data_IF_649383102281
#
_entry.id   IF_649383102281
#
_cell.length_a   1.000
_cell.length_b   1.000
_cell.length_c   1.000
_cell.angle_alpha   90.00
_cell.angle_beta   90.00
_cell.angle_gamma   90.00
#
_symmetry.space_group_name_H-M   'P 1'
#
loop_
_entity.id
_entity.type
_entity.pdbx_description
1 polymer ?
#
# COMPACT_ATOMS: atom_id res chain seq x y z
N UNK A 1 11.46 10.98 -21.18
CA UNK A 1 12.15 10.78 -20.23
C UNK A 1 11.50 10.56 -19.04
N UNK A 2 11.58 9.34 -18.53
CA UNK A 2 11.02 8.38 -17.51
C UNK A 2 12.15 8.10 -16.67
N UNK A 3 12.25 9.08 -15.12
CA UNK A 3 12.89 8.83 -13.85
C UNK A 3 12.30 7.94 -13.42
N UNK A 4 12.92 6.74 -12.79
CA UNK A 4 12.56 6.06 -11.57
C UNK A 4 12.09 7.17 -10.32
N UNK A 5 10.23 6.92 -10.12
CA UNK A 5 10.39 7.67 -8.80
C UNK A 5 10.53 7.02 -7.53
N UNK A 6 11.81 7.33 -7.10
CA UNK A 6 11.63 7.23 -5.51
C UNK A 6 10.84 7.93 -5.11
N UNK A 7 9.39 7.31 -4.18
CA UNK A 7 8.68 7.89 -3.32
C UNK A 7 9.58 7.82 -2.52
N UNK A 8 10.61 8.97 -1.56
CA UNK A 8 10.66 8.76 0.11
C UNK A 8 9.59 9.39 0.72
N UNK A 9 8.86 8.83 1.58
CA UNK A 9 7.53 9.98 2.30
C UNK A 9 8.96 10.31 3.83
N UNK A 10 9.39 11.24 3.26
CA UNK A 10 10.19 12.02 4.28
C UNK A 10 9.08 12.70 5.24
N UNK A 11 8.43 12.26 5.97
CA UNK A 11 7.64 13.00 7.27
C UNK A 11 8.67 14.12 7.82
N UNK A 12 8.59 15.81 6.80
CA UNK A 12 9.80 16.77 6.63
C UNK A 12 8.62 17.35 7.68
N UNK A 13 9.03 17.70 9.19
CA UNK A 13 8.18 19.08 9.72
C UNK A 13 8.27 20.40 9.08
N UNK A 14 7.48 20.24 7.92
CA UNK A 14 6.67 21.02 7.13
C UNK A 14 5.44 20.57 7.22
N UNK A 15 4.50 21.97 7.81
CA UNK A 15 3.10 22.32 8.05
C UNK A 15 2.62 21.74 6.21
N UNK A 16 2.20 20.24 5.52
CA UNK A 16 1.92 19.92 4.09
C UNK A 16 0.60 21.11 4.66
N UNK A 17 0.01 21.99 3.82
CA UNK A 17 -1.20 22.65 3.73
C UNK A 17 -2.22 21.32 3.56
N UNK A 18 -2.94 21.03 4.73
CA UNK A 18 -3.48 20.10 4.28
C UNK A 18 -5.27 20.72 3.89
N UNK A 19 -5.14 20.13 2.35
CA UNK A 19 -6.48 20.47 1.90
C UNK A 19 -7.83 19.39 2.58
N UNK A 20 -8.84 20.38 2.52
CA UNK A 20 -10.34 19.50 2.76
C UNK A 20 -10.31 17.88 1.64
N UNK A 21 -10.60 17.30 2.20
CA UNK A 21 -11.02 15.73 1.13
C UNK A 21 -12.35 15.53 0.32
N UNK A 22 -12.93 16.64 -0.42
CA UNK A 22 -14.36 16.85 -0.49
C UNK A 22 -14.69 16.55 -1.90
N UNK A 23 -15.76 16.43 -2.27
CA UNK A 23 -16.08 16.04 -4.39
C UNK A 23 -18.01 16.69 -4.03
N UNK A 24 -18.09 17.33 -5.36
CA UNK A 24 -18.94 17.55 -5.38
C UNK A 24 -20.21 16.49 -6.05
N UNK A 25 -19.69 15.41 -6.46
CA UNK A 25 -20.43 14.43 -7.96
C UNK A 25 -20.14 13.09 -6.68
N UNK A 26 -21.67 12.76 -7.12
CA UNK A 26 -21.85 11.08 -6.52
C UNK A 26 -21.10 10.19 -7.36
N UNK A 27 -21.08 10.49 -8.21
CA UNK A 27 -20.00 9.38 -9.56
C UNK A 27 -19.05 10.35 -10.45
N UNK A 28 -18.01 9.70 -10.72
CA UNK A 28 -16.96 10.20 -11.92
C UNK A 28 -16.73 8.98 -12.57
N UNK A 29 -17.23 9.06 -14.23
CA UNK A 29 -16.49 8.39 -15.11
C UNK A 29 -15.82 8.85 -16.22
N UNK A 30 -15.11 8.42 -17.02
CA UNK A 30 -14.03 8.96 -18.11
C UNK A 30 -14.58 8.27 -19.41
N UNK A 31 -14.91 9.04 -20.16
CA UNK A 31 -15.13 9.15 -21.96
C UNK A 31 -14.12 9.13 -22.30
N UNK A 32 -12.96 8.55 -22.92
CA UNK A 32 -11.77 9.42 -23.16
C UNK A 32 -10.82 9.52 -22.06
N UNK A 33 -10.93 11.43 -22.39
CA UNK A 33 -10.07 12.04 -21.69
C UNK A 33 -11.47 13.08 -20.77
N UNK A 34 -12.69 12.81 -21.49
CA UNK A 34 -13.67 14.12 -20.57
C UNK A 34 -14.33 13.21 -19.52
N UNK A 35 -14.67 13.99 -18.71
CA UNK A 35 -15.21 13.51 -17.03
C UNK A 35 -16.40 13.63 -17.10
N UNK A 36 -17.60 12.33 -17.39
CA UNK A 36 -18.24 12.59 -16.79
C UNK A 36 -18.65 12.39 -15.30
N UNK A 37 -19.65 13.18 -14.79
CA UNK A 37 -19.98 14.03 -13.46
C UNK A 37 -21.30 13.24 -12.97
N UNK A 38 -21.75 12.30 -11.92
CA UNK A 38 -23.30 12.65 -11.61
C UNK A 38 -23.62 12.92 -10.69
N UNK A 39 -24.57 13.70 -10.65
CA UNK A 39 -25.09 14.56 -9.44
C UNK A 39 -26.49 14.35 -9.13
N UNK A 40 -26.49 14.08 -8.06
CA UNK A 40 -28.48 13.85 -7.49
C UNK A 40 -29.00 12.37 -8.83
N UNK A 41 -28.02 11.69 -8.94
CA UNK A 41 -28.08 10.19 -9.95
C UNK A 41 -28.27 10.62 -11.30
N UNK A 42 -28.00 11.91 -11.72
CA UNK A 42 -28.01 11.70 -12.52
C UNK A 42 -26.67 11.78 -13.48
N UNK A 43 -26.17 11.34 -14.95
CA UNK A 43 -25.17 11.53 -15.08
C UNK A 43 -25.02 13.05 -16.40
N UNK A 44 -23.96 13.54 -16.53
CA UNK A 44 -23.36 14.87 -17.09
C UNK A 44 -22.35 15.05 -17.71
N UNK A 45 -21.96 15.50 -19.03
CA UNK A 45 -20.53 15.61 -19.25
C UNK A 45 -20.36 16.98 -17.84
N UNK A 46 -19.22 16.87 -17.85
CA UNK A 46 -18.55 18.81 -16.79
C UNK A 46 -17.97 19.74 -17.96
N UNK A 47 -18.73 20.57 -17.87
CA UNK A 47 -18.02 22.06 -18.70
C UNK A 47 -17.31 22.79 -17.58
N UNK A 48 -17.83 23.14 -16.37
CA UNK A 48 -17.04 24.02 -15.59
C UNK A 48 -17.29 23.47 -13.85
N UNK A 49 -16.58 24.38 -13.10
CA UNK A 49 -16.90 24.65 -11.78
C UNK A 49 -16.36 25.63 -11.08
N UNK A 50 -17.17 26.23 -10.37
CA UNK A 50 -17.04 27.85 -10.19
C UNK A 50 -16.72 28.79 -11.34
N UNK A 51 -16.94 28.24 -12.12
CA UNK A 51 -17.08 29.25 -13.82
C UNK A 51 -15.71 28.56 -14.05
N UNK A 52 -14.08 27.97 -13.37
CA UNK A 52 -13.19 27.73 -13.93
C UNK A 52 -13.50 26.50 -15.01
N UNK A 53 -13.64 26.72 -16.42
CA UNK A 53 -13.53 25.63 -16.70
C UNK A 53 -12.59 24.32 -16.62
N UNK A 54 -13.37 23.41 -17.17
CA UNK A 54 -13.34 21.66 -17.20
C UNK A 54 -11.64 21.72 -17.72
N UNK A 55 -11.91 22.18 -19.03
CA UNK A 55 -10.07 22.48 -20.12
C UNK A 55 -9.13 22.86 -19.14
N UNK A 56 -9.03 23.78 -18.62
CA UNK A 56 -7.98 24.48 -17.62
C UNK A 56 -7.78 23.62 -16.24
N UNK A 57 -9.22 23.14 -15.84
CA UNK A 57 -8.45 22.09 -15.09
C UNK A 57 -7.99 20.81 -15.20
N UNK A 58 -8.08 20.35 -16.32
CA UNK A 58 -7.35 19.05 -16.82
C UNK A 58 -6.07 19.52 -16.95
N UNK A 59 -6.24 20.48 -17.80
CA UNK A 59 -4.60 20.86 -18.51
C UNK A 59 -3.69 20.81 -17.39
N UNK A 60 -4.27 22.10 -15.91
CA UNK A 60 -3.14 21.89 -15.34
C UNK A 60 -3.25 20.64 -14.33
N UNK A 61 -4.07 19.59 -13.85
CA UNK A 61 -3.74 17.91 -13.75
C UNK A 61 -2.81 17.57 -14.26
N UNK A 62 -2.75 17.65 -15.74
CA UNK A 62 -1.96 17.15 -16.52
C UNK A 62 -0.85 17.53 -16.21
N UNK A 63 -0.31 18.82 -16.50
CA UNK A 63 0.76 19.73 -15.80
C UNK A 63 1.73 18.67 -14.89
N UNK A 64 0.97 19.00 -14.00
CA UNK A 64 1.20 18.75 -12.56
C UNK A 64 1.43 17.77 -11.99
N UNK A 65 0.64 16.79 -12.29
CA UNK A 65 0.38 15.18 -11.93
C UNK A 65 0.72 14.45 -13.25
N UNK A 66 0.67 14.43 -14.22
CA UNK A 66 1.04 13.36 -15.31
C UNK A 66 -0.12 12.20 -15.35
N UNK A 67 0.78 11.04 -15.54
CA UNK A 67 0.08 10.06 -15.69
C UNK A 67 -1.15 9.39 -14.06
N UNK A 68 -1.26 10.56 -13.00
CA UNK A 68 -2.03 10.98 -11.87
C UNK A 68 -2.92 11.73 -11.99
N UNK A 69 -3.27 12.27 -13.00
CA UNK A 69 -3.92 13.63 -13.31
C UNK A 69 -5.17 13.26 -13.22
N UNK A 70 -5.86 12.10 -13.42
CA UNK A 70 -6.99 11.59 -13.52
C UNK A 70 -7.78 11.42 -11.91
N UNK A 71 -6.97 10.89 -11.42
CA UNK A 71 -6.82 10.82 -9.89
C UNK A 71 -6.66 12.00 -9.25
N UNK A 72 -6.27 13.18 -9.07
CA UNK A 72 -5.86 14.35 -8.12
C UNK A 72 -7.40 15.29 -9.13
N UNK A 73 -7.46 14.78 -10.32
CA UNK A 73 -9.40 15.74 -10.81
C UNK A 73 -10.09 15.11 -9.78
N UNK A 74 -10.55 13.50 -9.37
CA UNK A 74 -11.54 12.83 -8.75
C UNK A 74 -11.26 13.19 -7.49
N UNK A 75 -10.36 13.18 -6.80
CA UNK A 75 -9.91 12.48 -5.57
C UNK A 75 -9.54 13.65 -4.39
N UNK A 76 -8.88 15.07 -5.37
CA UNK A 76 -8.18 15.98 -4.78
C UNK A 76 -8.65 17.30 -5.26
N UNK A 77 -9.94 17.64 -5.35
CA UNK A 77 -10.55 18.68 -6.44
C UNK A 77 -10.06 20.02 -5.65
N UNK A 78 -10.09 19.60 -4.12
CA UNK A 78 -9.64 20.69 -3.41
C UNK A 78 -8.74 21.70 -3.67
N UNK A 79 -7.36 20.19 -3.38
CA UNK A 79 -6.36 20.80 -3.62
C UNK A 79 -6.28 21.58 -4.89
N UNK A 80 -7.02 20.83 -6.19
CA UNK A 80 -6.83 20.92 -7.62
C UNK A 80 -7.22 22.69 -7.98
N UNK A 81 -7.98 22.72 -6.83
CA UNK A 81 -8.72 24.32 -7.31
C UNK A 81 -8.10 25.25 -6.41
N UNK A 82 -7.82 25.25 -5.42
CA UNK A 82 -6.68 25.88 -4.11
C UNK A 82 -5.48 26.23 -4.97
N UNK A 83 -4.69 25.37 -5.46
CA UNK A 83 -2.97 25.41 -6.25
C UNK A 83 -3.81 26.16 -7.59
N UNK A 84 -4.78 26.39 -8.15
CA UNK A 84 -5.17 27.42 -9.29
C UNK A 84 -5.86 28.62 -9.10
N UNK A 85 -5.68 28.78 -7.89
CA UNK A 85 -6.05 30.31 -6.94
C UNK A 85 -7.92 30.13 -7.20
N UNK A 86 -8.27 29.03 -7.48
CA UNK A 86 -9.44 29.24 -6.81
C UNK A 86 -9.91 28.31 -6.03
N UNK A 87 -9.76 28.27 -4.60
CA UNK A 87 -10.42 27.58 -3.59
C UNK A 87 -11.69 27.22 -3.44
N UNK A 88 -12.56 26.53 -3.40
CA UNK A 88 -13.74 25.57 -3.50
C UNK A 88 -14.33 26.35 -1.91
N UNK A 89 -15.72 26.41 -1.96
CA UNK A 89 -16.54 26.47 -0.73
C UNK A 89 -16.89 25.09 -0.84
N UNK A 90 -18.02 25.31 0.60
CA UNK A 90 -18.72 24.20 1.08
C UNK A 90 -19.81 23.30 0.12
N UNK A 91 -20.07 24.52 -1.11
CA UNK A 91 -20.76 24.27 -2.36
C UNK A 91 -20.20 24.43 -3.31
N UNK A 92 -20.35 24.70 -4.46
CA UNK A 92 -19.69 24.93 -5.72
C UNK A 92 -21.08 25.37 -7.30
N UNK A 93 -20.78 25.92 -7.68
CA UNK A 93 -21.42 25.82 -8.76
C UNK A 93 -21.30 25.04 -10.00
N UNK A 94 -21.91 24.07 -10.60
CA UNK A 94 -21.53 23.23 -11.73
C UNK A 94 -21.85 23.31 -13.16
N UNK A 95 -21.37 23.82 -13.79
CA UNK A 95 -21.80 23.93 -15.43
C UNK A 95 -21.57 22.47 -16.43
N UNK A 96 -22.69 22.07 -16.52
CA UNK A 96 -23.13 20.58 -17.39
C UNK A 96 -24.09 20.74 -18.45
N UNK A 97 -23.44 19.60 -18.89
CA UNK A 97 -24.29 19.34 -20.12
C UNK A 97 -25.19 17.90 -20.59
N UNK A 98 -26.03 17.93 -20.30
CA UNK A 98 -26.90 16.72 -20.75
C UNK A 98 -26.76 15.42 -21.87
N UNK A 99 -25.87 14.02 -21.61
CA UNK A 99 -25.27 13.15 -22.09
C UNK A 99 -26.02 13.41 -23.20
N UNK A 100 -27.67 12.83 -24.13
CA UNK A 100 -28.48 13.06 -24.84
C UNK A 100 -28.02 14.26 -25.82
N UNK A 101 -27.84 14.87 -25.48
CA UNK A 101 -27.57 16.33 -26.43
C UNK A 101 -28.37 17.80 -25.50
N UNK A 102 -28.14 18.43 -26.16
CA UNK A 102 -28.81 19.60 -25.08
C UNK A 102 -27.76 20.98 -24.62
N UNK A 103 -28.42 21.51 -24.49
CA UNK A 103 -27.69 23.24 -23.86
C UNK A 103 -27.12 23.27 -22.55
N UNK A 104 -25.83 23.68 -22.51
CA UNK A 104 -25.26 24.17 -21.03
C UNK A 104 -26.38 24.40 -19.84
N UNK A 105 -26.85 23.96 -18.63
CA UNK A 105 -26.77 24.72 -17.75
C UNK A 105 -26.05 24.59 -16.56
N UNK A 106 -26.30 25.15 -15.76
CA UNK A 106 -25.83 25.67 -14.62
C UNK A 106 -26.64 24.82 -12.94
N UNK A 107 -25.49 23.79 -12.26
CA UNK A 107 -26.41 23.22 -11.14
C UNK A 107 -26.05 23.96 -9.98
N UNK A 108 -26.71 24.98 -9.57
CA UNK A 108 -25.96 26.00 -8.79
C UNK A 108 -26.08 25.15 -7.05
N UNK A 109 -25.12 25.46 -6.18
CA UNK A 109 -24.85 25.14 -4.98
C UNK A 109 -25.03 23.42 -4.55
N UNK A 110 -24.29 22.75 -5.59
CA UNK A 110 -23.93 21.46 -5.26
C UNK A 110 -22.87 21.36 -3.97
N UNK A 111 -23.31 21.10 -3.11
CA UNK A 111 -22.49 20.73 -1.66
C UNK A 111 -21.37 19.74 -2.32
N UNK A 112 -20.34 20.21 -1.58
CA UNK A 112 -18.88 19.29 -1.78
C UNK A 112 -18.57 18.53 -0.03
N UNK A 113 -18.98 17.39 -0.38
CA UNK A 113 -19.04 16.26 1.02
C UNK A 113 -17.49 14.97 0.88
N UNK A 114 -17.47 15.02 2.14
CA UNK A 114 -16.65 13.72 2.32
C UNK A 114 -16.99 12.63 1.58
N UNK A 115 -18.22 12.22 2.00
CA UNK A 115 -19.13 10.73 2.05
C UNK A 115 -19.01 10.70 0.02
N UNK A 116 -19.10 11.97 -0.86
CA UNK A 116 -19.14 11.34 -2.57
C UNK A 116 -18.20 11.31 -2.57
N UNK A 117 -16.92 11.79 -1.70
CA UNK A 117 -15.08 11.76 -2.20
C UNK A 117 -14.91 10.73 -2.21
N UNK A 118 -15.67 10.18 -0.78
CA UNK A 118 -15.61 8.49 -0.41
C UNK A 118 -16.00 7.72 -1.35
N UNK A 119 -17.07 7.76 -1.50
CA UNK A 119 -18.06 7.29 -3.07
C UNK A 119 -17.06 7.21 -4.23
N UNK A 120 -16.11 8.06 -4.83
CA UNK A 120 -15.67 8.23 -6.07
C UNK A 120 -14.43 7.24 -5.70
N UNK A 121 -13.67 7.40 -4.06
CA UNK A 121 -13.17 6.41 -3.97
C UNK A 121 -13.34 5.28 -3.89
N UNK A 122 -13.66 4.79 -3.46
CA UNK A 122 -14.83 3.18 -3.14
C UNK A 122 -14.98 2.71 -4.81
N UNK A 123 -15.52 3.26 -5.35
CA UNK A 123 -15.97 3.16 -6.65
C UNK A 123 -15.04 2.85 -7.81
N UNK A 124 -14.06 3.62 -8.01
CA UNK A 124 -12.21 3.51 -8.57
C UNK A 124 -11.74 2.11 -8.30
N UNK A 125 -11.91 2.12 -6.46
CA UNK A 125 -11.44 0.96 -6.25
C UNK A 125 -11.79 -0.14 -6.36
N UNK A 126 -13.14 -0.16 -6.84
CA UNK A 126 -13.89 -1.82 -6.95
C UNK A 126 -14.09 -1.15 -8.85
N UNK A 127 -14.69 -0.14 -9.11
CA UNK A 127 -14.40 -0.81 -11.04
C UNK A 127 -12.67 -0.73 -11.58
N UNK A 128 -11.89 -0.57 -10.89
CA UNK A 128 -10.13 -0.60 -11.39
C UNK A 128 -10.52 -2.10 -12.21
N UNK A 129 -10.09 -2.51 -13.39
CA UNK A 129 -10.10 -3.73 -14.38
C UNK A 129 -8.99 -4.17 -13.51
N UNK A 130 -9.10 -5.45 -13.22
CA UNK A 130 -7.89 -6.33 -13.17
C UNK A 130 -6.97 -6.64 -14.19
N UNK A 131 -6.15 -5.06 -14.53
CA UNK A 131 -5.29 -5.47 -15.77
C UNK A 131 -5.66 -4.04 -16.42
N UNK A 132 -6.40 -3.10 -16.29
CA UNK A 132 -6.32 -1.51 -17.12
C UNK A 132 -5.78 -0.69 -16.02
N UNK A 133 -4.24 -0.24 -16.08
CA UNK A 133 -3.42 0.55 -16.08
C UNK A 133 -2.73 0.14 -17.43
N UNK A 134 -2.90 0.74 -18.51
CA UNK A 134 -2.39 0.71 -19.69
C UNK A 134 -2.84 0.57 -21.04
N UNK A 135 -3.25 1.56 -21.13
CA UNK A 135 -3.09 1.63 -23.00
C UNK A 135 -1.91 1.23 -23.54
N UNK A 136 -1.53 0.33 -24.32
CA UNK A 136 -0.71 -0.81 -24.78
C UNK A 136 0.67 0.03 -24.22
N UNK A 137 1.46 -0.06 -23.59
CA UNK A 137 2.71 0.24 -23.47
C UNK A 137 3.51 -0.64 -24.06
N UNK A 138 4.10 -0.90 -25.43
CA UNK A 138 5.13 -1.18 -25.80
C UNK A 138 5.79 -1.31 -24.82
N UNK A 139 6.32 -2.97 -24.79
CA UNK A 139 7.54 -3.21 -23.71
C UNK A 139 8.32 -2.29 -23.44
N UNK A 140 8.53 -2.57 -22.19
CA UNK A 140 9.51 -0.65 -21.95
C UNK A 140 11.00 -0.94 -22.32
N UNK A 141 10.90 0.23 -23.49
CA UNK A 141 12.22 0.16 -23.39
C UNK A 141 13.31 0.30 -22.29
N UNK A 142 14.11 -0.22 -22.51
CA UNK A 142 15.26 -0.66 -21.24
C UNK A 142 16.02 0.73 -21.45
N UNK A 143 15.67 0.67 -19.98
CA UNK A 143 16.90 1.81 -19.57
C UNK A 143 18.18 1.85 -20.38
N UNK A 144 18.75 3.33 -20.70
CA UNK A 144 19.89 3.16 -21.31
C UNK A 144 20.77 3.56 -19.87
N UNK A 145 22.03 3.20 -20.39
CA UNK A 145 23.11 2.92 -18.86
C UNK A 145 23.08 4.76 -18.53
N UNK A 146 23.10 5.71 -19.01
CA UNK A 146 23.17 6.76 -18.91
C UNK A 146 22.01 7.25 -17.98
N UNK A 147 21.05 6.94 -18.29
CA UNK A 147 19.43 6.78 -17.47
C UNK A 147 19.85 5.91 -15.92
N UNK A 148 20.38 5.13 -16.30
CA UNK A 148 20.61 4.17 -14.71
C UNK A 148 21.73 5.11 -14.13
N UNK A 149 22.58 5.76 -14.55
CA UNK A 149 23.42 6.42 -13.40
C UNK A 149 22.98 7.69 -13.25
N UNK A 150 21.85 8.23 -13.72
CA UNK A 150 21.56 9.24 -13.30
C UNK A 150 20.40 8.96 -12.44
N UNK A 151 19.93 8.02 -12.40
CA UNK A 151 18.97 7.22 -11.45
C UNK A 151 19.56 7.03 -10.18
N UNK A 152 20.88 6.24 -10.20
CA UNK A 152 21.51 5.95 -9.26
C UNK A 152 22.16 7.56 -8.40
N UNK A 153 22.63 8.39 -9.07
CA UNK A 153 23.11 9.50 -8.93
C UNK A 153 21.71 10.55 -7.99
N UNK A 154 20.57 10.38 -8.27
CA UNK A 154 19.31 10.78 -7.93
C UNK A 154 18.94 9.90 -6.59
N UNK A 155 19.36 8.74 -6.37
CA UNK A 155 19.36 8.06 -5.20
C UNK A 155 20.17 8.63 -4.07
N UNK A 156 21.95 8.59 -4.52
CA UNK A 156 22.83 8.88 -3.30
C UNK A 156 22.31 10.58 -3.19
N UNK A 157 21.59 11.52 -3.47
CA UNK A 157 21.03 12.83 -3.14
C UNK A 157 20.14 12.71 -2.08
N UNK A 158 18.92 11.55 -2.67
CA UNK A 158 18.19 11.50 -1.86
C UNK A 158 18.45 10.52 -0.12
N UNK A 159 19.10 9.99 -0.27
CA UNK A 159 19.97 9.08 0.64
C UNK A 159 20.76 10.33 1.89
N UNK A 160 21.48 11.16 1.00
CA UNK A 160 22.47 12.29 1.83
C UNK A 160 21.61 13.07 1.52
N UNK A 161 20.15 13.99 1.79
CA UNK A 161 19.87 15.13 2.02
C UNK A 161 18.22 14.85 2.68
N UNK A 162 17.64 13.62 2.31
CA UNK A 162 16.41 13.67 2.91
C UNK A 162 16.42 12.44 3.74
N UNK A 163 17.44 11.04 3.54
CA UNK A 163 16.72 10.62 3.91
C UNK A 163 17.40 10.22 5.73
N UNK A 164 15.87 10.56 6.37
CA UNK A 164 15.64 10.62 7.98
C UNK A 164 16.78 9.81 9.20
N UNK A 165 16.66 8.41 8.36
CA UNK A 165 17.29 7.43 9.26
C UNK A 165 18.88 6.37 8.57
N UNK A 166 19.35 7.83 7.72
CA UNK A 166 20.94 7.19 6.82
C UNK A 166 21.67 6.83 7.96
N UNK A 167 21.57 7.56 9.12
CA UNK A 167 23.21 7.03 10.00
C UNK A 167 22.47 6.10 10.79
N UNK A 168 21.34 5.82 11.37
CA UNK A 168 20.31 5.06 12.21
C UNK A 168 21.52 3.68 12.80
N UNK A 169 22.12 2.96 11.77
CA UNK A 169 22.26 1.61 11.90
C UNK A 169 23.70 1.99 11.77
N UNK A 170 24.32 2.93 11.55
CA UNK A 170 26.21 3.09 10.67
C UNK A 170 26.19 2.56 9.52
N UNK A 171 25.30 2.20 8.85
CA UNK A 171 25.30 2.08 7.55
C UNK A 171 26.63 2.85 6.71
N UNK A 172 27.75 1.84 5.65
CA UNK A 172 28.37 2.74 5.03
C UNK A 172 27.31 2.90 3.35
N UNK A 173 26.75 3.24 3.67
CA UNK A 173 25.85 4.00 2.66
C UNK A 173 26.45 4.41 1.43
N UNK A 174 27.62 4.93 1.34
CA UNK A 174 28.28 5.14 -0.09
C UNK A 174 28.74 4.23 -0.56
N UNK A 175 29.78 3.14 0.12
CA UNK A 175 30.51 2.23 -0.49
C UNK A 175 29.15 0.85 -0.61
N UNK A 176 28.18 0.60 -0.48
CA UNK A 176 27.25 0.10 -0.73
C UNK A 176 26.27 0.69 -1.94
N UNK A 177 26.73 2.09 -1.85
CA UNK A 177 26.05 2.81 -2.79
C UNK A 177 26.86 2.59 -4.19
N UNK A 178 28.36 2.23 -4.19
CA UNK A 178 28.90 2.40 -5.26
C UNK A 178 29.01 1.07 -5.58
N UNK A 179 29.24 -0.25 -4.84
CA UNK A 179 28.71 -1.45 -5.05
C UNK A 179 27.60 -1.97 -5.77
N UNK A 180 26.73 -1.27 -5.66
CA UNK A 180 24.94 -0.98 -6.12
C UNK A 180 25.15 -0.45 -7.22
N UNK A 181 25.76 0.82 -7.91
CA UNK A 181 26.16 1.04 -9.15
C UNK A 181 27.09 0.52 -10.32
N UNK A 182 28.20 -0.28 -9.22
CA UNK A 182 28.49 -1.62 -10.16
C UNK A 182 27.62 -2.66 -10.74
N UNK A 183 27.09 -3.06 -10.04
CA UNK A 183 25.63 -3.48 -10.41
C UNK A 183 24.74 -3.52 -11.47
N UNK A 184 24.44 -2.39 -11.33
CA UNK A 184 22.97 -1.79 -12.19
C UNK A 184 23.55 -1.17 -13.46
N UNK A 185 25.08 -0.76 -13.43
CA UNK A 185 25.84 -0.07 -14.77
C UNK A 185 26.40 -1.01 -15.83
N UNK A 186 26.48 -1.92 -14.97
CA UNK A 186 27.18 -3.42 -15.70
C UNK A 186 26.63 -3.56 -17.26
N UNK A 187 27.54 -4.56 -17.96
CA UNK A 187 27.61 -5.01 -19.39
C UNK A 187 25.92 -5.36 -19.46
N UNK A 188 25.31 -5.87 -18.94
CA UNK A 188 23.87 -5.56 -19.36
C UNK A 188 22.83 -4.78 -18.39
N UNK A 189 21.94 -4.33 -18.56
CA UNK A 189 20.97 -3.81 -17.43
C UNK A 189 20.16 -4.95 -16.92
N UNK A 190 20.69 -5.17 -15.53
CA UNK A 190 20.01 -6.02 -14.85
C UNK A 190 18.10 -5.61 -14.72
N UNK A 191 17.26 -6.84 -15.29
CA UNK A 191 16.05 -7.05 -15.17
C UNK A 191 15.24 -6.87 -14.27
N UNK A 192 15.91 -6.79 -12.48
CA UNK A 192 15.88 -6.94 -11.57
C UNK A 192 16.45 -5.68 -10.72
N UNK A 193 16.54 -4.81 -11.62
CA UNK A 193 17.59 -3.23 -11.04
C UNK A 193 16.72 -2.45 -9.61
N UNK A 194 15.40 -2.82 -9.97
CA UNK A 194 14.54 -2.39 -8.71
C UNK A 194 14.87 -3.47 -7.44
N UNK A 195 15.04 -4.90 -7.55
CA UNK A 195 15.41 -5.70 -6.74
C UNK A 195 16.90 -5.46 -5.61
N UNK A 196 17.78 -4.99 -6.58
CA UNK A 196 18.82 -4.71 -5.98
C UNK A 196 18.76 -3.08 -5.28
N UNK A 197 17.71 -2.51 -5.72
CA UNK A 197 18.09 -1.04 -5.16
C UNK A 197 17.10 -1.50 -3.61
N UNK A 198 15.98 -2.42 -3.46
CA UNK A 198 15.48 -2.81 -2.65
C UNK A 198 16.44 -3.36 -1.64
N UNK A 199 17.05 -4.42 -1.80
CA UNK A 199 17.86 -4.73 -0.87
C UNK A 199 18.86 -3.69 -0.16
N UNK A 200 19.41 -2.47 -1.13
CA UNK A 200 20.18 -1.40 -0.54
C UNK A 200 19.48 -0.95 0.60
N UNK A 201 18.19 -0.43 0.05
CA UNK A 201 17.07 0.04 0.94
C UNK A 201 16.70 -0.58 2.54
N UNK A 202 16.93 -1.49 2.11
CA UNK A 202 16.60 -2.53 3.67
C UNK A 202 17.79 -2.47 4.76
N UNK A 203 19.41 -2.34 4.20
CA UNK A 203 20.23 -2.14 4.95
C UNK A 203 19.81 -1.05 5.84
N UNK A 204 19.13 0.25 5.49
CA UNK A 204 18.81 1.24 6.69
C UNK A 204 17.92 0.66 7.74
N UNK A 205 17.34 0.10 7.51
CA UNK A 205 16.30 -0.83 8.69
C UNK A 205 14.59 -0.01 9.01
N UNK A 206 14.47 0.80 7.74
CA UNK A 206 13.89 1.35 7.32
C UNK A 206 12.31 0.86 6.84
N UNK A 207 11.05 0.49 7.30
CA UNK A 207 9.83 -0.16 6.73
C UNK A 207 9.29 0.69 6.24
N UNK A 208 9.04 1.94 6.58
CA UNK A 208 8.66 2.81 5.15
C UNK A 208 9.23 3.13 4.32
N UNK A 209 10.46 3.08 3.96
CA UNK A 209 11.41 3.47 2.58
C UNK A 209 11.16 2.48 1.63
N UNK A 210 10.17 2.60 0.30
CA UNK A 210 10.22 1.97 -0.62
C UNK A 210 10.49 2.38 -1.87
N UNK A 211 11.00 1.28 -2.91
CA UNK A 211 10.90 1.72 -4.35
C UNK A 211 9.32 1.77 -4.76
N UNK A 212 8.84 2.53 -5.30
CA UNK A 212 8.20 3.21 -6.05
C UNK A 212 7.64 3.37 -7.69
N UNK A 213 6.22 2.65 -8.68
CA UNK A 213 6.23 2.64 -10.07
C UNK A 213 5.80 1.29 -10.13
N UNK A 214 4.78 1.05 -11.39
CA UNK A 214 4.35 0.05 -11.47
C UNK A 214 4.25 -1.38 -11.87
N UNK A 215 4.18 -2.64 -11.49
CA UNK A 215 4.04 -3.77 -11.98
C UNK A 215 5.05 -4.37 -11.11
N UNK A 216 5.25 -4.89 -10.29
CA UNK A 216 5.96 -6.36 -9.63
C UNK A 216 7.33 -6.21 -10.16
N UNK A 217 7.90 -5.54 -8.55
CA UNK A 217 9.37 -5.32 -8.66
C UNK A 217 9.79 -6.99 -8.57
N UNK A 218 9.30 -7.46 -7.76
CA UNK A 218 9.40 -8.97 -7.19
C UNK A 218 9.21 -9.71 -8.69
N UNK A 219 9.76 -10.89 -8.94
CA UNK A 219 9.40 -11.85 -9.81
C UNK A 219 7.92 -12.00 -9.35
N UNK A 220 6.88 -12.94 -10.63
CA UNK A 220 5.91 -13.09 -10.09
C UNK A 220 5.53 -14.56 -10.17
N UNK A 221 5.23 -15.40 -9.26
CA UNK A 221 5.32 -16.39 -8.96
C UNK A 221 4.72 -16.93 -7.57
N UNK A 222 4.11 -17.52 -6.62
CA UNK A 222 3.85 -16.99 -5.48
C UNK A 222 3.09 -18.54 -4.74
N UNK A 223 3.70 -18.68 -3.62
CA UNK A 223 3.08 -19.90 -3.02
C UNK A 223 1.81 -19.61 -3.27
N UNK A 224 0.92 -20.96 -3.04
CA UNK A 224 -0.18 -21.09 -3.02
C UNK A 224 -1.09 -21.12 -1.58
N UNK A 225 -0.09 -20.88 -0.60
CA UNK A 225 -0.75 -20.67 0.45
C UNK A 225 0.18 -19.88 1.48
N UNK A 226 -0.55 -19.24 2.86
CA UNK A 226 -0.33 -18.41 3.73
C UNK A 226 0.77 -18.89 4.49
N UNK A 227 2.03 -18.11 4.62
CA UNK A 227 3.13 -18.57 5.65
C UNK A 227 2.84 -17.85 6.65
N UNK A 228 2.65 -18.12 7.96
CA UNK A 228 2.60 -17.62 9.62
C UNK A 228 3.47 -17.77 10.51
N UNK A 229 4.35 -17.21 11.01
CA UNK A 229 4.91 -17.67 12.29
C UNK A 229 4.27 -18.35 13.71
N UNK A 230 4.93 -19.33 14.05
CA UNK A 230 4.17 -19.74 15.19
C UNK A 230 5.05 -20.78 15.94
N UNK A 231 5.86 -19.75 17.25
CA UNK A 231 6.98 -19.98 17.82
C UNK A 231 8.35 -20.15 17.16
N UNK A 232 8.91 -20.80 17.08
CA UNK A 232 10.16 -21.94 16.22
C UNK A 232 9.38 -22.19 15.11
N UNK A 233 8.40 -22.89 14.84
CA UNK A 233 7.87 -23.54 13.57
C UNK A 233 6.88 -22.31 12.80
N UNK A 234 6.52 -23.00 11.65
CA UNK A 234 6.44 -22.37 10.94
C UNK A 234 5.05 -22.80 10.15
N UNK A 235 3.37 -22.36 9.86
CA UNK A 235 2.45 -22.76 9.75
C UNK A 235 2.10 -22.49 8.35
N UNK A 236 1.44 -23.08 7.18
CA UNK A 236 0.79 -23.10 6.59
C UNK A 236 -0.87 -22.99 6.28
N UNK A 237 -1.09 -22.00 6.00
CA UNK A 237 -2.55 -21.43 6.27
C UNK A 237 -3.44 -21.32 4.41
N UNK A 238 -4.70 -21.01 4.83
CA UNK A 238 -5.17 -21.15 3.53
C UNK A 238 -5.35 -19.64 3.47
N UNK A 239 -5.41 -19.06 1.60
CA UNK A 239 -5.19 -17.52 1.01
C UNK A 239 -6.70 -17.17 1.65
N UNK A 240 -6.45 -15.98 2.23
CA UNK A 240 -8.37 -15.94 2.71
C UNK A 240 -8.47 -15.96 3.98
N UNK A 241 -7.76 -16.47 4.68
CA UNK A 241 -7.87 -16.85 6.35
C UNK A 241 -8.93 -18.52 6.55
N UNK A 242 -8.97 -18.84 8.11
CA UNK A 242 -9.72 -19.79 8.00
C UNK A 242 -8.79 -21.27 8.32
N UNK A 243 -7.29 -21.28 8.93
CA UNK A 243 -6.86 -22.23 9.23
C UNK A 243 -6.02 -22.89 8.27
N UNK A 244 -5.54 -23.93 8.64
CA UNK A 244 -4.44 -24.77 8.34
C UNK A 244 -4.50 -25.28 6.44
N UNK A 245 -3.65 -25.16 5.14
CA UNK A 245 -3.82 -25.84 4.54
C UNK A 245 -4.07 -27.21 4.24
N UNK A 246 -3.79 -27.88 5.07
CA UNK A 246 -3.40 -29.28 5.40
C UNK A 246 -4.07 -29.37 6.46
N UNK A 247 -5.40 -29.70 7.44
CA UNK A 247 -6.17 -30.30 7.95
C UNK A 247 -5.21 -31.34 8.72
N UNK A 248 -4.99 -31.29 10.03
CA UNK A 248 -3.74 -31.87 10.93
C UNK A 248 -2.55 -32.04 10.61
N UNK A 249 -1.87 -31.55 9.66
CA UNK A 249 -0.59 -30.94 9.16
C UNK A 249 -0.25 -29.77 8.83
N UNK A 250 -0.49 -28.71 10.18
CA UNK A 250 -0.10 -27.15 9.55
C UNK A 250 1.24 -27.11 9.34
N UNK A 251 2.30 -27.72 10.04
CA UNK A 251 3.59 -27.04 10.06
C UNK A 251 4.36 -27.38 8.87
N UNK A 252 5.32 -26.27 8.24
CA UNK A 252 6.30 -26.62 7.10
C UNK A 252 7.27 -26.93 7.05
N UNK A 253 7.92 -28.08 6.53
CA UNK A 253 9.13 -28.52 6.91
C UNK A 253 10.09 -28.07 5.83
N UNK A 254 9.81 -28.27 4.70
CA UNK A 254 10.85 -27.96 3.54
C UNK A 254 9.41 -27.49 2.28
N UNK A 255 10.30 -26.87 1.50
CA UNK A 255 9.50 -26.19 0.38
C UNK A 255 10.55 -26.18 -0.87
N UNK A 256 10.14 -26.89 -1.72
CA UNK A 256 10.38 -27.37 -2.76
C UNK A 256 11.87 -28.23 -2.84
N UNK A 257 12.22 -29.39 -1.35
CA UNK A 257 12.84 -30.11 -0.92
C UNK A 257 13.75 -29.05 -0.06
N UNK A 258 13.83 -27.33 0.25
CA UNK A 258 14.86 -26.80 1.13
C UNK A 258 14.35 -26.54 2.24
N UNK A 259 14.80 -26.97 3.16
CA UNK A 259 14.04 -26.49 4.69
C UNK A 259 13.48 -25.40 4.85
N UNK A 260 12.66 -24.91 5.77
CA UNK A 260 11.79 -23.92 5.57
C UNK A 260 12.40 -22.85 6.21
N UNK A 261 13.32 -22.85 6.95
CA UNK A 261 14.20 -21.73 7.66
C UNK A 261 15.02 -21.32 6.65
N UNK A 262 15.84 -22.23 5.49
CA UNK A 262 16.87 -21.49 4.55
C UNK A 262 15.94 -21.03 3.76
N UNK A 263 14.68 -21.34 3.13
CA UNK A 263 13.63 -20.78 2.67
C UNK A 263 13.41 -19.44 2.62
N UNK A 264 13.03 -18.91 4.01
CA UNK A 264 12.84 -18.04 4.65
C UNK A 264 13.99 -17.06 4.67
N UNK A 265 15.21 -17.53 4.80
CA UNK A 265 16.34 -17.26 4.90
C UNK A 265 17.01 -16.43 3.23
N UNK A 266 16.08 -16.93 1.83
CA UNK A 266 16.09 -16.34 0.83
C UNK A 266 15.57 -14.97 0.65
N UNK A 267 14.21 -14.91 1.37
CA UNK A 267 12.99 -13.45 1.57
C UNK A 267 14.14 -12.87 2.73
N UNK A 268 15.11 -12.80 3.39
CA UNK A 268 15.85 -11.96 4.16
C UNK A 268 16.58 -10.02 3.44
N UNK A 269 17.00 -10.87 2.34
CA UNK A 269 17.82 -10.05 1.82
C UNK A 269 16.74 -8.50 1.75
N UNK A 270 15.46 -8.56 1.32
CA UNK A 270 15.02 -7.50 0.75
C UNK A 270 13.82 -7.19 1.90
N UNK A 271 14.24 -7.67 3.42
CA UNK A 271 13.47 -7.59 4.46
C UNK A 271 14.36 -5.86 5.55
N UNK A 272 13.87 -5.03 5.93
CA UNK A 272 14.35 -4.18 6.08
C UNK A 272 14.98 -4.45 7.96
N UNK A 273 16.82 -4.11 8.00
CA UNK A 273 17.21 -4.91 9.16
C UNK A 273 16.37 -4.32 10.23
N UNK A 274 16.50 -4.87 11.42
CA UNK A 274 15.67 -4.60 12.58
C UNK A 274 15.90 -5.62 13.89
N UNK A 275 14.95 -5.49 14.70
CA UNK A 275 14.70 -6.62 15.61
C UNK A 275 14.37 -8.20 15.46
N UNK A 276 15.29 -9.34 15.85
CA UNK A 276 15.12 -10.68 15.17
C UNK A 276 13.66 -11.12 14.55
N UNK A 277 13.12 -10.93 15.71
CA UNK A 277 11.32 -11.44 15.28
C UNK A 277 10.73 -10.55 14.07
N UNK A 278 10.36 -9.53 14.32
CA UNK A 278 10.27 -8.57 13.17
C UNK A 278 10.85 -9.26 11.84
N UNK A 279 12.22 -9.02 11.71
CA UNK A 279 12.84 -9.65 10.32
C UNK A 279 12.55 -11.37 10.48
N UNK A 280 12.38 -12.01 11.37
CA UNK A 280 11.65 -13.52 11.07
C UNK A 280 10.40 -13.42 10.45
N UNK A 281 9.29 -12.76 11.12
CA UNK A 281 8.30 -12.60 10.61
C UNK A 281 7.83 -12.01 9.12
N UNK A 282 8.58 -10.86 8.99
CA UNK A 282 8.12 -10.09 7.58
C UNK A 282 9.18 -10.78 6.84
N UNK A 283 9.76 -11.70 6.87
CA UNK A 283 10.78 -12.68 6.10
C UNK A 283 10.33 -14.01 5.84
N UNK A 284 9.44 -14.45 6.64
CA UNK A 284 7.96 -15.68 6.41
C UNK A 284 6.86 -15.08 5.70
N UNK A 285 6.32 -13.59 5.98
CA UNK A 285 5.29 -13.08 4.91
C UNK A 285 5.87 -12.75 4.26
N UNK A 286 7.39 -12.60 3.08
CA UNK A 286 8.06 -12.22 2.08
C UNK A 286 8.14 -13.79 1.28
N UNK A 287 8.37 -14.92 2.26
CA UNK A 287 8.74 -16.01 0.91
C UNK A 287 7.93 -16.84 0.40
N UNK A 288 6.52 -15.99 0.59
CA UNK A 288 5.53 -16.13 -0.47
C UNK A 288 6.14 -16.13 -2.03
N UNK A 289 7.21 -15.17 -1.95
CA UNK A 289 7.24 -15.01 -3.56
C UNK A 289 8.35 -15.89 -3.63
N UNK A 290 7.64 -17.13 -4.44
CA UNK A 290 8.70 -18.48 -4.69
C UNK A 290 9.34 -18.00 -5.75
N UNK A 291 9.28 -17.51 -6.84
CA UNK A 291 10.20 -17.50 -7.99
C UNK A 291 11.11 -16.28 -7.50
N UNK A 292 11.07 -15.01 -6.29
CA UNK A 292 11.99 -14.38 -6.00
C UNK A 292 13.19 -15.28 -4.55
N UNK A 293 12.42 -16.16 -4.40
CA UNK A 293 13.13 -16.83 -2.96
C UNK A 293 13.92 -17.88 -3.65
N UNK A 294 13.56 -18.71 -4.91
CA UNK A 294 14.26 -19.84 -5.83
C UNK A 294 15.63 -18.88 -6.33
N UNK A 295 15.66 -17.67 -7.14
CA UNK A 295 16.55 -16.74 -7.36
C UNK A 295 18.04 -16.67 -6.81
N UNK A 296 17.16 -16.28 -5.60
CA UNK A 296 18.37 -15.54 -4.28
C UNK A 296 18.68 -17.18 -3.77
N UNK A 297 18.53 -18.12 -3.59
CA UNK A 297 18.42 -19.75 -3.27
C UNK A 297 19.16 -20.26 -4.36
N UNK A 298 19.52 -19.48 -5.90
CA UNK A 298 20.50 -20.18 -6.66
C UNK A 298 19.32 -21.30 -7.20
N UNK A 299 18.49 -22.12 -6.56
CA UNK A 299 17.34 -23.35 -7.26
C UNK A 299 17.10 -23.09 -8.87
N UNK A 300 17.52 -24.71 -9.29
CA UNK A 300 17.25 -24.55 -10.64
C UNK A 300 16.04 -25.07 -11.24
N UNK A 301 15.03 -24.22 -12.10
CA UNK A 301 14.19 -23.86 -12.90
C UNK A 301 13.06 -25.28 -13.33
N UNK A 302 13.21 -26.76 -12.28
CA UNK A 302 12.95 -27.44 -12.32
C UNK A 302 11.40 -27.16 -11.78
N UNK A 303 10.52 -27.39 -12.79
CA UNK A 303 9.15 -27.15 -12.90
C UNK A 303 8.87 -25.86 -11.93
N UNK A 304 9.39 -24.99 -13.03
CA UNK A 304 8.71 -23.05 -12.84
C UNK A 304 7.62 -23.04 -12.85
N UNK A 305 7.13 -23.74 -12.55
CA UNK A 305 5.60 -23.52 -12.42
C UNK A 305 4.47 -24.17 -11.24
N UNK A 306 5.43 -24.76 -10.64
CA UNK A 306 4.96 -25.58 -9.06
C UNK A 306 5.49 -25.67 -8.29
N UNK A 307 5.32 -26.31 -7.09
CA UNK A 307 6.14 -25.82 -5.85
C UNK A 307 5.53 -27.11 -5.22
N UNK A 308 6.59 -27.37 -4.61
CA UNK A 308 6.30 -28.88 -3.34
C UNK A 308 6.19 -28.28 -2.45
N UNK A 309 5.40 -28.34 -1.26
CA UNK A 309 5.64 -28.10 -0.05
C UNK A 309 5.00 -29.04 0.88
N UNK A 310 6.25 -29.56 1.82
CA UNK A 310 6.11 -30.72 2.51
C UNK A 310 5.63 -30.08 4.05
N UNK A 311 5.11 -31.00 4.61
CA UNK A 311 4.02 -30.15 5.54
C UNK A 311 3.45 -31.82 6.92
N UNK A 312 4.27 -31.23 8.41
CA UNK A 312 3.55 -32.38 9.45
C UNK A 312 2.90 -31.73 10.36
N UNK A 313 2.70 -32.56 10.78
CA UNK A 313 1.35 -32.93 12.43
C UNK A 313 2.29 -31.91 13.84
N UNK A 314 2.17 -31.97 14.64
CA UNK A 314 2.33 -31.33 15.66
C UNK A 314 3.66 -31.98 16.16
N UNK A 315 3.92 -33.20 16.39
CA UNK A 315 4.88 -34.15 16.94
C UNK A 315 5.44 -34.50 15.76
N UNK A 316 5.69 -34.31 14.47
CA UNK A 316 6.05 -34.88 13.33
C UNK A 316 5.62 -35.91 13.02
N UNK A 317 4.79 -36.93 13.09
CA UNK A 317 4.66 -38.18 13.08
C UNK A 317 4.11 -38.36 11.68
N UNK A 318 3.08 -37.68 11.12
CA UNK A 318 2.85 -37.42 9.86
C UNK A 318 2.93 -36.44 9.10
N UNK A 319 3.85 -36.92 7.94
CA UNK A 319 4.33 -36.14 6.68
C UNK A 319 3.48 -36.04 5.32
N UNK A 320 2.81 -34.90 4.61
CA UNK A 320 2.09 -34.35 4.16
C UNK A 320 2.87 -34.03 2.54
N UNK A 321 3.00 -34.73 1.44
CA UNK A 321 3.90 -33.82 0.57
C UNK A 321 2.32 -33.54 -0.24
N UNK A 322 2.31 -32.02 -0.59
CA UNK A 322 1.99 -30.82 -1.61
C UNK A 322 2.04 -30.32 -2.13
N UNK A 323 1.86 -30.84 -3.79
CA UNK A 323 2.40 -29.83 -4.85
C UNK A 323 1.50 -29.79 -5.78
N UNK A 324 1.80 -27.97 -5.88
CA UNK A 324 0.33 -27.10 -6.60
C UNK A 324 1.21 -26.25 -7.60
N UNK A 325 0.67 -26.15 -8.32
CA UNK A 325 0.94 -24.62 -9.20
C UNK A 325 1.17 -23.60 -8.37
N UNK A 326 2.22 -22.81 -8.74
CA UNK A 326 2.61 -21.55 -7.85
C UNK A 326 1.47 -20.64 -8.10
N UNK A 327 0.95 -19.52 -7.21
CA UNK A 327 -0.47 -18.66 -7.33
C UNK A 327 0.33 -17.67 -8.60
N UNK A 328 -0.40 -17.24 -9.53
CA UNK A 328 -0.42 -16.01 -10.02
C UNK A 328 -0.78 -14.60 -9.78
N UNK A 329 -1.21 -14.69 -7.81
CA UNK A 329 -1.46 -13.32 -7.09
C UNK A 329 -0.74 -13.44 -6.06
N UNK A 330 0.01 -12.70 -5.17
CA UNK A 330 0.24 -13.36 -3.57
C UNK A 330 -1.30 -13.61 -2.81
N UNK A 331 -0.91 -14.84 -2.01
CA UNK A 331 -2.08 -15.31 -1.16
C UNK A 331 -1.90 -13.91 -0.08
N UNK A 332 -3.05 -13.77 0.35
CA UNK A 332 -3.74 -12.44 1.01
C UNK A 332 -4.03 -13.15 2.23
N UNK A 333 -3.52 -12.64 3.79
CA UNK A 333 -4.59 -12.73 4.82
C UNK A 333 -5.67 -11.96 4.79
N UNK A 334 -6.64 -12.08 5.07
CA UNK A 334 -8.25 -11.31 4.90
C UNK A 334 -8.06 -11.06 6.72
N UNK A 335 -7.72 -10.33 8.00
CA UNK A 335 -7.71 -9.67 8.90
C UNK A 335 -9.13 -9.34 8.94
N UNK A 336 -9.79 -9.46 9.90
CA UNK A 336 -11.54 -8.55 9.74
C UNK A 336 -11.11 -7.33 10.06
N UNK A 337 -11.92 -6.52 8.70
CA UNK A 337 -11.30 -5.18 8.09
C UNK A 337 -12.45 -4.54 9.01
N UNK A 338 -13.35 -5.25 9.72
CA UNK A 338 -14.16 -4.24 10.08
C UNK A 338 -13.46 -3.40 11.92
N UNK A 339 -13.78 -2.45 12.51
CA UNK A 339 -13.69 -2.23 13.64
C UNK A 339 -14.39 -2.82 14.46
N UNK A 340 -14.04 -3.06 15.84
CA UNK A 340 -15.34 -3.67 16.33
C UNK A 340 -15.03 -3.61 17.90
N UNK A 341 -15.82 -3.55 18.59
CA UNK A 341 -15.90 -3.28 20.41
C UNK A 341 -17.37 -4.24 20.68
N UNK A 342 -16.59 -4.38 22.03
CA UNK A 342 -17.68 -5.54 22.91
C UNK A 342 -16.81 -5.45 24.12
N UNK A 343 -17.72 -6.28 25.10
CA UNK A 343 -17.27 -6.65 26.67
C UNK A 343 -17.19 -7.89 26.61
N UNK A 344 -16.06 -8.60 26.81
CA UNK A 344 -15.94 -9.96 27.23
C UNK A 344 -15.83 -10.47 28.41
N UNK A 345 -15.85 -11.69 28.43
CA UNK A 345 -16.21 -12.14 29.66
C UNK A 345 -15.21 -12.15 31.06
N UNK A 346 -15.58 -11.94 32.60
CA UNK A 346 -14.75 -11.28 32.87
C UNK A 346 -14.84 -9.79 33.33
N UNK A 347 -15.61 -9.28 32.58
CA UNK A 347 -15.95 -7.75 32.31
C UNK A 347 -14.55 -7.22 31.75
N UNK A 348 -13.89 -7.64 30.73
CA UNK A 348 -13.33 -7.23 29.77
C UNK A 348 -13.41 -6.46 28.50
N UNK A 349 -13.32 -5.03 28.47
CA UNK A 349 -13.45 -3.99 27.31
C UNK A 349 -12.51 -4.58 26.32
N UNK A 350 -13.23 -4.92 24.98
CA UNK A 350 -12.84 -4.45 23.91
C UNK A 350 -12.51 -4.22 22.63
N UNK A 351 -11.71 -3.59 22.31
CA UNK A 351 -11.60 -2.42 20.85
C UNK A 351 -10.96 -3.05 19.96
N UNK A 352 -11.24 -3.88 18.50
CA UNK A 352 -10.35 -3.72 17.39
C UNK A 352 -10.29 -2.35 16.70
N UNK A 353 -8.90 -1.95 16.31
CA UNK A 353 -8.37 -1.36 15.52
C UNK A 353 -7.87 -1.42 14.21
N UNK A 354 -8.82 -1.66 12.91
CA UNK A 354 -8.24 -2.70 12.11
C UNK A 354 -7.49 -1.67 11.01
N UNK A 355 -7.29 -0.66 11.33
CA UNK A 355 -6.49 0.22 10.41
C UNK A 355 -6.29 1.40 10.91
N UNK A 356 -5.43 2.57 11.17
CA UNK A 356 -5.28 3.63 11.66
C UNK A 356 -5.65 4.91 10.91
N UNK A 357 -7.09 4.74 10.56
CA UNK A 357 -8.17 5.51 9.91
C UNK A 357 -8.21 6.74 10.11
N UNK A 358 -8.96 7.68 9.24
CA UNK A 358 -8.42 9.24 9.45
C UNK A 358 -10.24 9.80 8.98
N UNK A 359 -10.66 11.29 9.92
CA UNK A 359 -11.55 11.83 9.70
C UNK A 359 -12.96 11.47 10.87
N UNK A 360 -13.89 12.48 10.72
CA UNK A 360 -15.01 12.53 11.82
C UNK A 360 -15.49 11.06 12.33
N UNK A 361 -15.89 10.65 11.15
CA UNK A 361 -16.93 9.19 11.49
C UNK A 361 -16.04 8.17 12.48
N UNK A 362 -14.57 7.87 12.29
CA UNK A 362 -13.64 7.40 13.02
C UNK A 362 -13.53 7.83 14.32
N UNK A 363 -13.25 8.80 14.35
CA UNK A 363 -12.99 9.67 15.92
C UNK A 363 -14.20 9.40 16.87
N UNK A 364 -15.28 9.87 16.14
CA UNK A 364 -16.74 9.77 16.83
C UNK A 364 -16.77 8.04 17.37
N UNK A 365 -16.63 7.05 16.17
CA UNK A 365 -16.95 5.67 16.59
C UNK A 365 -15.74 5.29 17.89
N UNK A 366 -14.28 5.56 17.67
CA UNK A 366 -13.49 5.45 18.62
C UNK A 366 -13.71 5.90 20.04
N UNK A 367 -14.55 7.56 20.19
CA UNK A 367 -15.03 8.01 21.72
C UNK A 367 -16.25 7.19 21.91
N UNK A 368 -16.80 7.14 21.20
CA UNK A 368 -18.41 5.93 21.63
C UNK A 368 -17.59 4.69 22.08
N UNK A 369 -16.71 3.85 21.38
CA UNK A 369 -16.26 2.30 21.53
C UNK A 369 -15.83 2.55 23.14
N UNK A 370 -14.55 3.75 23.08
CA UNK A 370 -14.25 3.57 24.72
C UNK A 370 -15.15 3.92 25.85
N UNK A 371 -16.27 5.22 25.41
CA UNK A 371 -16.94 5.15 26.77
C UNK A 371 -17.93 4.28 26.83
N UNK A 372 -18.08 3.11 26.10
CA UNK A 372 -18.47 1.45 26.26
C UNK A 372 -18.43 0.90 27.31
N UNK A 373 -16.68 1.15 27.19
CA UNK A 373 -15.75 0.31 27.63
C UNK A 373 -15.03 0.19 29.16
N UNK A 374 -14.89 2.00 29.15
CA UNK A 374 -13.90 2.69 30.07
C UNK A 374 -14.20 2.49 31.74
N UNK A 375 -15.25 1.80 31.79
CA UNK A 375 -14.91 1.47 33.51
C UNK A 375 -15.26 0.32 33.21
N UNK A 376 -14.97 -0.60 32.48
CA UNK A 376 -14.71 -1.97 32.72
C UNK A 376 -13.85 -2.57 33.61
N UNK A 377 -13.59 -3.47 34.34
CA UNK A 377 -12.14 -3.86 34.94
C UNK A 377 -10.70 -4.07 34.19
N UNK A 378 -10.56 -4.13 33.04
CA UNK A 378 -9.59 -4.52 32.14
C UNK A 378 -9.83 -4.44 30.81
N UNK A 379 -9.19 -3.40 29.91
CA UNK A 379 -9.25 -3.39 28.12
C UNK A 379 -8.12 -3.98 27.10
N UNK A 380 -8.44 -4.43 26.55
CA UNK A 380 -7.99 -4.69 25.51
C UNK A 380 -7.88 -3.65 24.07
N UNK A 381 -6.89 -3.27 23.49
CA UNK A 381 -6.80 -2.84 22.40
C UNK A 381 -6.23 -3.37 20.93
N UNK A 382 -7.42 -4.02 20.62
CA UNK A 382 -6.99 -4.86 19.21
C UNK A 382 -6.17 -3.99 18.13
N UNK A 383 -5.28 -4.25 17.77
CA UNK A 383 -4.50 -3.39 16.86
C UNK A 383 -3.19 -4.54 15.91
N UNK A 384 -3.40 -5.87 15.95
CA UNK A 384 -3.12 -6.97 15.02
C UNK A 384 -3.15 -6.83 13.63
N UNK A 385 -2.62 -6.96 13.03
CA UNK A 385 -2.95 -6.80 11.73
C UNK A 385 -3.33 -5.15 11.15
N UNK A 386 -3.04 -4.10 12.07
CA UNK A 386 -2.85 -2.74 11.66
C UNK A 386 -1.68 -2.53 11.02
N UNK A 387 -1.86 -2.14 9.38
CA UNK A 387 -0.40 -1.61 9.12
C UNK A 387 -0.53 -0.06 9.47
N UNK A 388 -0.77 0.61 10.13
CA UNK A 388 -0.20 1.82 10.44
C UNK A 388 -1.11 2.48 9.54
N UNK A 389 -1.25 4.06 9.45
CA UNK A 389 -2.30 5.03 8.80
C UNK A 389 -2.14 6.36 9.71
N UNK A 390 -2.97 6.91 9.62
CA UNK A 390 -2.99 8.24 10.65
C UNK A 390 -2.58 8.14 12.11
N UNK A 391 -2.59 9.53 12.24
CA UNK A 391 -2.06 9.46 13.75
C UNK A 391 -3.21 9.74 14.88
N UNK A 392 -4.54 9.82 14.01
CA UNK A 392 -5.73 10.19 14.90
C UNK A 392 -6.57 9.16 15.85
N UNK A 393 -6.34 7.99 16.30
CA UNK A 393 -6.52 6.90 16.82
C UNK A 393 -5.80 7.69 18.19
N UNK A 394 -4.42 7.46 17.69
CA UNK A 394 -3.57 7.92 19.12
C UNK A 394 -3.92 8.77 19.53
N UNK A 395 -4.03 10.07 18.74
CA UNK A 395 -4.84 11.53 19.80
C UNK A 395 -6.11 11.60 20.56
N UNK A 396 -7.00 10.69 20.03
CA UNK A 396 -8.12 10.05 20.25
C UNK A 396 -8.04 9.45 21.90
N UNK A 397 -7.16 8.61 21.46
CA UNK A 397 -6.88 7.80 22.77
C UNK A 397 -6.14 8.37 23.91
N UNK A 398 -5.35 9.18 23.61
CA UNK A 398 -4.51 9.72 24.26
C UNK A 398 -5.08 10.09 25.70
N UNK A 399 -5.98 10.74 25.93
CA UNK A 399 -6.88 11.84 27.32
C UNK A 399 -7.43 10.96 28.23
N UNK A 400 -7.95 9.31 27.50
CA UNK A 400 -7.81 8.30 28.35
C UNK A 400 -7.24 7.17 28.97
N UNK A 401 -6.14 7.47 28.62
CA UNK A 401 -4.95 7.07 29.42
C UNK A 401 -3.90 7.72 30.04
N UNK A 402 -3.72 9.09 29.60
CA UNK A 402 -2.84 10.31 29.96
C UNK A 402 -3.85 11.42 30.52
N UNK A 403 -3.19 11.85 31.65
CA UNK A 403 -3.37 13.23 31.78
C UNK A 403 -2.53 14.25 31.18
N UNK A 404 -3.05 15.71 31.17
CA UNK A 404 -2.72 16.68 30.25
C UNK A 404 -1.39 16.84 30.42
N UNK A 405 -1.07 16.87 31.56
CA UNK A 405 0.34 17.15 32.66
C UNK A 405 1.54 16.01 31.89
N UNK A 406 0.65 14.96 31.58
CA UNK A 406 2.19 13.40 31.71
C UNK A 406 2.81 13.58 30.34
N UNK A 407 4.29 13.38 30.78
CA UNK A 407 5.16 13.40 29.50
C UNK A 407 4.80 12.60 28.44
N UNK A 408 4.91 12.77 27.03
CA UNK A 408 4.37 12.02 26.03
C UNK A 408 5.25 10.66 25.89
#
# INVERSE_FOLDING_TARGET
>A
MRTLAVILVCLSSATAQRYAKLAPFDGLRWNSEDPEVMVDKTWYQLVSIDGVKKSAILSFCKKTWRGRWQKRFSEDLVEVLSRMGHPPGKAVDLGVRALSGGGEKTLRGVAMTEARRTALWSARSQNQPRGAAGQASRAPASLTRAQVEADVDRLAWRVEHAYAYRDLLGVDWRGELAALRLKLVGARADPHAPVEVMKFLARFGDGHTRVGGSARILPPGFLPVLLAPLGDRVVALRPGGGGPAVPGSPYVKSIDGVPVDRWIGGAMSIVPVGHPEFMRRVATERAHFAAFVRAELDLPAKNASSVSIELTNANGSKNVKMVRPLAGRPPMARPSATPEQRTLEGDVGYIRIPSMASGASFRRWLHRSMDAVKDTAGLVIDVRGNGGGSREALRVLRPYFMAKTDPP
#
